data_IF_500169349263
#
_entry.id   IF_500169349263
#
_cell.length_a   1.000
_cell.length_b   1.000
_cell.length_c   1.000
_cell.angle_alpha   90.00
_cell.angle_beta   90.00
_cell.angle_gamma   90.00
#
_symmetry.space_group_name_H-M   'P 1'
#
loop_
_entity.id
_entity.type
_entity.pdbx_description
1 polymer ?
#
# COMPACT_ATOMS: atom_id res chain seq x y z
N UNK A 1 33.75 -7.94 21.82
CA UNK A 1 32.64 -9.12 21.46
C UNK A 1 31.84 -9.69 20.55
N UNK A 2 31.91 -10.39 19.68
CA UNK A 2 31.63 -10.37 18.67
C UNK A 2 30.25 -10.82 18.44
N UNK A 3 28.89 -9.62 18.10
CA UNK A 3 27.75 -10.01 18.25
C UNK A 3 27.54 -10.89 16.79
N UNK A 4 27.17 -12.07 16.97
CA UNK A 4 26.68 -13.16 16.40
C UNK A 4 25.05 -12.79 16.13
N UNK A 5 25.18 -12.24 14.71
CA UNK A 5 24.30 -11.76 13.48
C UNK A 5 23.93 -13.09 13.55
N UNK A 6 23.05 -13.72 14.34
CA UNK A 6 21.77 -14.56 14.21
C UNK A 6 21.27 -14.14 13.06
N UNK A 7 21.66 -15.26 11.99
CA UNK A 7 21.18 -15.00 10.63
C UNK A 7 19.85 -14.59 10.25
N UNK A 8 19.04 -13.36 10.11
CA UNK A 8 17.86 -12.98 10.46
C UNK A 8 16.91 -13.76 9.72
N UNK A 9 15.75 -14.28 10.10
CA UNK A 9 15.05 -15.92 9.28
C UNK A 9 14.18 -14.70 8.38
N UNK A 10 14.32 -15.58 7.28
CA UNK A 10 13.34 -15.36 5.69
C UNK A 10 12.15 -14.38 6.16
N UNK A 11 11.68 -13.09 5.75
CA UNK A 11 11.16 -12.21 5.80
C UNK A 11 9.28 -13.04 5.97
N UNK A 12 8.95 -14.02 5.21
CA UNK A 12 8.01 -14.83 5.53
C UNK A 12 7.90 -15.69 6.33
N UNK A 13 8.65 -15.86 7.54
CA UNK A 13 9.16 -16.32 8.83
C UNK A 13 8.65 -15.12 9.72
N UNK A 14 9.03 -14.08 9.41
CA UNK A 14 8.59 -12.65 10.38
C UNK A 14 7.46 -13.21 11.60
N UNK A 15 6.54 -14.25 11.36
CA UNK A 15 5.12 -14.33 12.40
C UNK A 15 5.51 -15.67 12.79
N UNK A 16 5.61 -15.98 14.32
CA UNK A 16 6.18 -17.27 14.40
C UNK A 16 5.09 -17.82 15.30
N UNK A 17 4.74 -19.40 15.85
CA UNK A 17 3.33 -19.54 16.65
C UNK A 17 3.99 -20.04 17.28
N UNK A 18 3.83 -19.68 18.88
CA UNK A 18 4.27 -19.74 20.31
C UNK A 18 3.58 -21.16 20.90
N UNK A 19 2.02 -20.74 20.78
CA UNK A 19 0.97 -21.54 21.00
C UNK A 19 -0.11 -21.07 20.11
N UNK A 20 -1.66 -22.07 20.55
CA UNK A 20 -2.63 -21.43 20.11
C UNK A 20 -3.15 -20.33 20.11
N UNK A 21 -2.85 -19.35 20.49
CA UNK A 21 -3.31 -18.22 20.84
C UNK A 21 -2.40 -17.10 20.86
N UNK A 22 -1.08 -17.19 20.52
CA UNK A 22 0.36 -16.39 20.64
C UNK A 22 0.88 -16.60 19.64
N UNK A 23 1.48 -15.50 19.03
CA UNK A 23 2.82 -15.49 17.97
C UNK A 23 3.42 -14.50 17.94
N UNK A 24 4.71 -14.74 18.09
CA UNK A 24 5.66 -13.46 18.27
C UNK A 24 6.35 -13.15 16.82
N UNK A 25 5.96 -11.62 16.39
CA UNK A 25 6.35 -10.90 15.40
C UNK A 25 7.69 -10.08 15.62
N UNK A 26 8.66 -10.79 14.85
CA UNK A 26 9.97 -10.50 14.61
C UNK A 26 10.96 -10.48 15.48
N UNK A 27 10.75 -11.09 16.68
CA UNK A 27 11.03 -11.25 17.81
C UNK A 27 10.65 -9.90 18.95
N UNK A 28 9.97 -8.78 18.35
CA UNK A 28 9.95 -8.07 18.88
C UNK A 28 8.85 -7.61 19.63
N UNK A 29 7.52 -8.13 19.01
CA UNK A 29 6.11 -8.23 19.25
C UNK A 29 5.78 -9.67 19.50
N UNK A 30 5.07 -9.70 20.92
CA UNK A 30 4.04 -10.88 21.16
C UNK A 30 2.30 -10.51 20.59
N UNK A 31 1.68 -10.99 19.33
CA UNK A 31 0.76 -11.18 18.94
C UNK A 31 -0.41 -12.36 19.96
N UNK A 32 -1.43 -11.54 20.89
CA UNK A 32 -2.22 -12.71 21.60
C UNK A 32 -3.68 -12.17 21.11
N UNK A 33 -4.56 -13.54 21.10
CA UNK A 33 -5.50 -13.52 20.64
C UNK A 33 -6.35 -14.05 21.98
N UNK A 34 -7.84 -13.69 22.38
CA UNK A 34 -8.72 -13.50 23.17
C UNK A 34 -9.88 -14.09 22.61
N UNK A 35 -10.67 -14.89 23.43
CA UNK A 35 -12.09 -15.23 23.92
C UNK A 35 -12.85 -14.27 24.16
N UNK A 36 -12.04 -13.47 25.08
CA UNK A 36 -13.30 -12.20 25.65
C UNK A 36 -13.52 -11.13 24.38
N UNK A 37 -14.75 -10.32 24.63
CA UNK A 37 -14.79 -9.36 23.94
C UNK A 37 -14.10 -8.48 23.69
N UNK A 38 -13.69 -7.59 22.66
CA UNK A 38 -12.90 -6.38 22.55
C UNK A 38 -13.36 -5.93 23.19
N UNK A 39 -12.28 -5.18 24.07
CA UNK A 39 -12.69 -4.11 25.17
C UNK A 39 -12.73 -2.99 25.03
N UNK A 40 -13.99 -2.21 25.82
CA UNK A 40 -14.31 -1.18 25.76
C UNK A 40 -13.41 -0.25 25.87
N UNK A 41 -12.80 -0.49 26.59
CA UNK A 41 -11.57 0.44 27.07
C UNK A 41 -10.02 0.45 26.99
N UNK A 42 -9.59 -0.12 25.93
CA UNK A 42 -7.68 -0.17 25.60
C UNK A 42 -6.94 0.74 25.99
N UNK A 43 -5.71 0.26 26.44
CA UNK A 43 -4.86 1.38 26.74
C UNK A 43 -4.67 2.21 26.10
N UNK A 44 -4.58 3.88 25.77
CA UNK A 44 -4.37 4.56 24.11
C UNK A 44 -2.84 3.73 23.70
N UNK A 45 -1.68 3.48 24.17
CA UNK A 45 -0.53 3.23 23.51
C UNK A 45 -0.47 1.48 23.32
N UNK A 46 -1.90 0.85 23.65
CA UNK A 46 -1.80 -0.89 23.23
C UNK A 46 -2.96 -1.16 21.95
N UNK A 47 -1.96 -2.23 20.57
CA UNK A 47 -3.27 -1.99 19.55
C UNK A 47 -3.96 -3.30 19.85
N UNK A 48 -4.79 -3.20 19.36
CA UNK A 48 -6.12 -4.18 19.77
C UNK A 48 -6.97 -3.79 19.00
N UNK A 49 -7.41 -5.62 17.87
CA UNK A 49 -8.95 -5.09 17.11
C UNK A 49 -9.62 -6.63 17.00
N UNK A 50 -10.45 -6.37 16.40
CA UNK A 50 -11.52 -7.29 16.80
C UNK A 50 -10.94 -8.79 15.75
N UNK A 51 -11.20 -10.15 16.18
CA UNK A 51 -10.98 -11.77 15.38
C UNK A 51 -12.03 -12.17 14.69
N UNK A 52 -13.10 -10.76 14.64
CA UNK A 52 -14.15 -11.26 13.84
C UNK A 52 -15.52 -12.29 14.06
N UNK A 53 -15.37 -13.27 15.30
CA UNK A 53 -15.54 -14.14 15.79
C UNK A 53 -15.58 -13.97 17.46
N UNK A 54 -16.16 -12.58 17.83
CA UNK A 54 -16.45 -12.54 19.16
C UNK A 54 -15.63 -12.39 20.23
N UNK A 55 -14.18 -12.34 19.54
CA UNK A 55 -12.71 -12.74 20.67
C UNK A 55 -12.13 -10.90 19.77
N UNK A 56 -11.13 -10.99 20.51
CA UNK A 56 -9.80 -9.77 19.58
C UNK A 56 -8.46 -10.46 19.50
N UNK A 57 -7.46 -9.71 18.72
CA UNK A 57 -6.37 -9.75 19.15
C UNK A 57 -5.58 -8.53 19.70
N UNK A 58 -4.59 -8.26 20.39
CA UNK A 58 -3.64 -7.48 20.90
C UNK A 58 -2.38 -7.71 21.05
N UNK A 59 -1.86 -6.68 20.99
CA UNK A 59 -0.19 -6.48 20.50
C UNK A 59 0.32 -6.00 22.00
N UNK A 60 1.78 -6.38 21.92
CA UNK A 60 2.30 -6.22 23.42
C UNK A 60 3.91 -6.49 22.92
N UNK A 61 4.92 -5.83 23.99
CA UNK A 61 6.10 -5.91 23.66
C UNK A 61 6.40 -7.68 23.59
N UNK A 62 7.06 -8.31 23.20
CA UNK A 62 7.90 -9.54 23.43
C UNK A 62 8.27 -9.74 24.51
N UNK A 63 8.15 -10.80 25.50
CA UNK A 63 9.04 -11.35 27.33
C UNK A 63 10.69 -11.62 26.55
N UNK A 64 11.19 -11.46 27.92
CA UNK A 64 12.31 -11.60 28.02
C UNK A 64 12.74 -13.00 28.79
N UNK A 65 12.82 -14.31 28.73
CA UNK A 65 13.45 -14.45 27.50
C UNK A 65 12.19 -14.88 26.55
N UNK A 66 12.79 -14.77 25.77
CA UNK A 66 11.80 -14.98 23.73
C UNK A 66 11.37 -16.45 24.67
N UNK A 67 10.04 -16.56 24.09
CA UNK A 67 9.11 -17.87 24.35
C UNK A 67 9.79 -19.02 23.20
N UNK A 68 9.46 -20.49 23.21
CA UNK A 68 10.07 -21.00 22.21
C UNK A 68 8.76 -21.27 21.46
N UNK A 69 9.29 -20.63 19.86
CA UNK A 69 8.49 -20.71 18.66
C UNK A 69 8.81 -21.59 17.59
N UNK A 70 7.49 -21.97 16.62
CA UNK A 70 7.54 -22.67 15.25
C UNK A 70 6.94 -21.86 13.92
N UNK A 71 7.86 -22.27 13.40
CA UNK A 71 7.29 -21.60 11.89
C UNK A 71 5.06 -21.44 11.81
N UNK A 72 4.80 -20.58 11.40
CA UNK A 72 3.57 -20.31 11.47
C UNK A 72 3.20 -21.72 10.18
N UNK A 73 2.21 -22.54 10.79
CA UNK A 73 1.48 -23.36 9.87
C UNK A 73 0.53 -22.95 8.43
N UNK A 74 0.59 -23.11 7.26
CA UNK A 74 0.03 -23.04 5.94
C UNK A 74 -1.28 -22.76 6.48
N UNK A 75 -2.24 -23.62 7.02
CA UNK A 75 -3.44 -23.96 7.35
C UNK A 75 -4.01 -23.42 9.05
N UNK A 76 -3.23 -22.23 9.23
CA UNK A 76 -3.28 -21.76 10.58
C UNK A 76 -4.87 -20.75 10.52
N UNK A 77 -5.64 -21.11 11.22
CA UNK A 77 -6.86 -20.68 11.32
C UNK A 77 -7.20 -19.30 11.83
N UNK A 78 -6.27 -18.71 12.13
CA UNK A 78 -6.27 -17.14 13.32
C UNK A 78 -5.39 -16.88 12.61
N UNK A 79 -4.02 -16.84 12.18
CA UNK A 79 -3.66 -16.02 11.25
C UNK A 79 -3.11 -16.17 9.99
N UNK A 80 -3.42 -16.08 9.32
CA UNK A 80 -3.11 -16.41 7.51
C UNK A 80 -2.41 -15.46 6.35
N UNK A 81 -1.04 -15.94 5.91
CA UNK A 81 -0.60 -15.62 4.89
C UNK A 81 -1.53 -15.08 3.49
N UNK A 82 -1.59 -14.26 3.47
CA UNK A 82 -2.66 -13.96 2.16
C UNK A 82 -1.62 -13.06 1.13
N UNK A 83 -0.18 -12.99 0.97
CA UNK A 83 0.71 -12.36 0.08
C UNK A 83 2.04 -12.59 0.65
N UNK A 84 2.87 -12.72 -0.52
CA UNK A 84 4.44 -12.77 0.30
C UNK A 84 4.60 -12.58 -1.38
N UNK A 85 6.20 -12.07 -1.17
CA UNK A 85 6.82 -11.87 -2.45
C UNK A 85 8.52 -12.05 -1.84
N UNK A 86 8.41 -13.53 -2.43
CA UNK A 86 10.24 -13.95 -2.24
C UNK A 86 10.70 -13.31 -0.35
N UNK A 87 11.85 -12.74 -0.36
CA UNK A 87 11.90 -12.38 0.86
C UNK A 87 12.14 -10.49 1.30
N UNK A 88 11.38 -9.90 0.61
CA UNK A 88 11.15 -8.89 0.18
C UNK A 88 9.81 -8.15 0.82
N UNK A 89 8.95 -8.64 0.41
CA UNK A 89 7.43 -8.42 1.26
C UNK A 89 6.29 -9.82 1.70
N UNK A 90 5.75 -9.73 2.60
CA UNK A 90 4.68 -10.31 3.24
C UNK A 90 3.35 -9.89 3.99
N UNK A 91 2.45 -10.49 3.37
CA UNK A 91 1.22 -9.71 4.18
C UNK A 91 0.39 -10.85 4.83
N UNK A 92 -0.29 -10.74 6.25
CA UNK A 92 -1.02 -11.87 6.86
C UNK A 92 -2.12 -10.77 7.54
N UNK A 93 -3.06 -11.81 7.04
CA UNK A 93 -4.63 -11.35 7.78
C UNK A 93 -4.26 -12.27 9.35
N UNK A 94 -4.89 -11.23 10.05
CA UNK A 94 -5.23 -11.86 11.70
C UNK A 94 -6.70 -11.06 12.08
N UNK A 95 -7.41 -11.72 11.72
CA UNK A 95 -8.92 -11.16 12.24
C UNK A 95 -9.24 -9.95 11.36
N UNK A 96 -9.80 -8.71 12.14
CA UNK A 96 -10.16 -7.42 11.32
C UNK A 96 -8.94 -6.74 11.23
N UNK A 97 -7.34 -7.12 10.76
CA UNK A 97 -6.24 -6.58 10.47
C UNK A 97 -5.54 -7.04 9.52
N UNK A 98 -4.34 -6.36 9.00
CA UNK A 98 -3.41 -6.63 8.13
C UNK A 98 -1.86 -6.71 8.50
N UNK A 99 -1.09 -7.55 8.86
CA UNK A 99 -0.26 -7.21 8.73
C UNK A 99 1.14 -7.27 7.65
N UNK A 100 1.66 -5.85 7.63
CA UNK A 100 2.23 -6.40 6.49
C UNK A 100 4.18 -6.14 6.74
N UNK A 101 4.70 -6.94 6.13
CA UNK A 101 6.00 -6.87 6.36
C UNK A 101 7.29 -6.74 4.97
N UNK A 102 7.56 -5.35 4.88
CA UNK A 102 8.50 -4.95 3.99
C UNK A 102 9.70 -4.73 4.61
N UNK A 103 11.12 -5.12 3.22
CA UNK A 103 12.41 -4.88 3.26
C UNK A 103 12.66 -3.29 2.97
N UNK A 104 13.58 -2.90 4.02
CA UNK A 104 13.83 -1.66 3.53
C UNK A 104 15.11 -0.82 2.99
N UNK A 105 14.81 -0.97 1.47
CA UNK A 105 15.84 -1.56 0.13
C UNK A 105 15.88 0.51 0.47
N UNK A 106 15.17 0.93 0.51
CA UNK A 106 14.83 2.52 0.11
C UNK A 106 14.63 2.93 1.96
N UNK A 107 15.52 3.38 2.56
CA UNK A 107 15.68 3.75 3.75
C UNK A 107 15.03 5.54 3.82
N UNK A 108 15.19 6.25 2.94
CA UNK A 108 14.72 7.43 3.14
C UNK A 108 13.38 7.55 2.30
N UNK A 109 12.49 6.25 1.84
CA UNK A 109 11.24 6.31 1.19
C UNK A 109 9.94 6.67 2.62
N UNK A 110 9.29 7.81 2.28
CA UNK A 110 8.13 7.82 3.22
C UNK A 110 7.03 6.24 3.17
N UNK A 111 7.61 6.09 4.67
CA UNK A 111 6.44 4.98 4.85
C UNK A 111 4.97 5.28 4.82
N UNK A 112 4.17 4.25 4.93
CA UNK A 112 2.89 4.10 4.66
C UNK A 112 2.60 4.65 5.59
N UNK A 113 2.44 4.57 7.55
CA UNK A 113 2.14 4.89 8.19
C UNK A 113 1.89 6.48 8.01
N UNK A 114 3.34 7.11 7.68
CA UNK A 114 3.33 8.55 7.60
C UNK A 114 1.88 9.23 6.74
N UNK A 115 1.93 8.43 5.27
CA UNK A 115 0.89 8.56 4.34
C UNK A 115 -0.27 8.49 4.70
N UNK A 116 -0.87 7.72 5.93
CA UNK A 116 -2.28 7.70 6.53
C UNK A 116 -2.31 8.04 7.56
N UNK A 117 -1.29 8.78 7.99
CA UNK A 117 -1.48 9.77 8.95
C UNK A 117 -1.72 10.89 8.32
N UNK A 118 -1.16 11.46 7.49
CA UNK A 118 -1.49 12.87 6.65
C UNK A 118 -2.95 12.45 5.82
N UNK A 119 -3.18 11.24 5.53
CA UNK A 119 -4.91 11.03 5.38
C UNK A 119 -6.16 11.13 6.03
N UNK A 120 -5.24 10.49 7.57
CA UNK A 120 -6.11 10.97 8.43
C UNK A 120 -6.49 12.30 9.05
N UNK A 121 -5.23 13.11 8.83
CA UNK A 121 -5.60 14.51 9.00
C UNK A 121 -6.33 15.06 8.23
N UNK A 122 -5.74 14.79 6.45
CA UNK A 122 -6.80 15.75 5.40
C UNK A 122 -8.46 15.23 5.55
N UNK A 123 -8.98 14.20 6.10
CA UNK A 123 -10.45 13.85 6.33
C UNK A 123 -10.84 13.83 4.70
N UNK A 124 -10.85 13.07 4.05
CA UNK A 124 -10.85 13.01 2.59
C UNK A 124 -12.06 11.74 2.34
N UNK A 125 -13.19 12.12 1.91
CA UNK A 125 -14.84 11.71 1.42
C UNK A 125 -14.71 10.96 0.69
N UNK A 126 -15.37 9.64 0.47
CA UNK A 126 -15.80 9.34 -0.63
C UNK A 126 -15.25 7.89 -1.13
N UNK A 127 -14.00 7.59 0.09
CA UNK A 127 -12.91 6.39 0.01
C UNK A 127 -13.31 5.74 1.40
N UNK A 128 -12.91 4.91 1.65
CA UNK A 128 -12.37 4.10 3.42
C UNK A 128 -11.26 4.05 3.18
N UNK A 129 -10.23 4.08 3.72
CA UNK A 129 -8.98 3.76 4.14
C UNK A 129 -8.50 3.15 5.21
N UNK A 130 -7.44 2.18 5.43
CA UNK A 130 -6.88 1.48 6.39
C UNK A 130 -6.38 2.64 7.81
N UNK A 131 -6.69 2.18 9.02
CA UNK A 131 -6.45 2.77 9.93
C UNK A 131 -5.16 2.03 10.81
N UNK A 132 -4.17 2.71 10.49
CA UNK A 132 -3.04 2.23 11.63
C UNK A 132 -3.40 1.95 13.09
N UNK A 133 -2.73 0.52 13.33
CA UNK A 133 -2.82 0.23 14.56
C UNK A 133 -1.26 0.13 14.85
N UNK A 134 -0.49 -0.24 14.26
CA UNK A 134 0.71 0.02 14.85
C UNK A 134 1.65 -0.29 13.65
N UNK A 135 2.81 0.20 13.76
CA UNK A 135 4.16 0.37 13.37
C UNK A 135 5.69 -0.20 13.78
N UNK A 136 6.56 -0.28 13.14
CA UNK A 136 8.03 -0.32 14.17
C UNK A 136 8.97 -1.04 12.93
N UNK A 137 9.70 -0.76 13.00
CA UNK A 137 11.24 -0.95 12.60
C UNK A 137 12.36 -2.03 12.99
N UNK A 138 12.63 -3.11 12.64
CA UNK A 138 13.33 -3.94 13.41
C UNK A 138 14.68 -4.61 12.35
N UNK A 139 15.86 -4.10 12.50
CA UNK A 139 17.15 -4.54 11.05
C UNK A 139 16.69 -3.70 10.47
N UNK A 140 16.85 -4.63 8.76
CA UNK A 140 16.67 -4.61 7.60
C UNK A 140 15.19 -4.01 7.07
N UNK A 141 13.94 -4.58 8.14
CA UNK A 141 12.93 -4.81 7.77
C UNK A 141 11.79 -3.64 7.97
N UNK A 142 10.55 -3.07 7.97
CA UNK A 142 9.59 -2.35 8.33
C UNK A 142 8.31 -3.41 8.26
N UNK A 143 7.69 -2.62 9.81
CA UNK A 143 6.40 -3.63 9.77
C UNK A 143 5.14 -2.51 9.30
N UNK A 144 4.21 -2.89 9.47
CA UNK A 144 2.89 -1.97 9.22
C UNK A 144 2.06 -3.21 9.69
N UNK A 145 1.16 -2.67 10.81
CA UNK A 145 -0.47 -3.44 11.31
C UNK A 145 -1.42 -2.34 10.78
N UNK A 146 -2.35 -2.59 10.20
CA UNK A 146 -3.42 -1.71 9.69
C UNK A 146 -4.65 -2.22 9.77
N UNK A 147 -6.01 -2.31 9.80
CA UNK A 147 -7.40 -2.35 9.96
C UNK A 147 -7.59 -3.02 8.64
N UNK A 148 -8.77 -3.72 8.33
CA UNK A 148 -9.12 -4.36 7.72
C UNK A 148 -10.28 -3.14 6.94
N UNK A 149 -9.80 -3.04 5.94
CA UNK A 149 -11.01 -2.14 4.54
C UNK A 149 -12.27 -3.11 4.18
N UNK A 150 -13.26 -2.53 4.50
CA UNK A 150 -14.77 -3.29 3.52
C UNK A 150 -14.48 -3.43 2.32
N UNK A 151 -14.84 -4.55 2.04
CA UNK A 151 -15.36 -4.72 0.34
C UNK A 151 -14.93 -5.89 -0.06
N UNK A 152 -15.01 -5.95 -1.71
CA UNK A 152 -14.08 -6.86 -2.17
C UNK A 152 -13.57 -6.47 -3.16
N UNK A 153 -12.00 -6.77 -3.71
CA UNK A 153 -10.85 -6.36 -4.94
C UNK A 153 -12.08 -6.45 -5.81
N UNK A 154 -11.56 -4.78 -6.35
CA UNK A 154 -12.16 -4.71 -8.31
C UNK A 154 -11.58 -5.81 -8.75
N UNK A 155 -10.44 -6.59 -8.85
CA UNK A 155 -10.03 -7.81 -9.78
C UNK A 155 -10.93 -8.68 -9.49
N UNK A 156 -11.04 -9.24 -8.18
CA UNK A 156 -12.42 -10.40 -8.11
C UNK A 156 -13.86 -9.88 -8.55
N UNK A 157 -14.22 -8.34 -8.28
CA UNK A 157 -15.24 -8.70 -8.43
C UNK A 157 -15.70 -7.97 -9.41
N UNK A 158 -14.78 -7.52 -10.71
CA UNK A 158 -15.04 -7.02 -11.71
C UNK A 158 -15.53 -8.11 -13.28
N UNK A 159 -15.34 -9.47 -13.17
CA UNK A 159 -16.44 -10.46 -13.99
C UNK A 159 -17.80 -10.54 -13.42
N UNK A 160 -18.12 -9.91 -12.53
CA UNK A 160 -19.49 -10.12 -11.75
C UNK A 160 -20.16 -8.70 -12.31
N UNK A 161 -19.67 -7.79 -11.84
CA UNK A 161 -20.18 -5.71 -12.29
C UNK A 161 -20.76 -5.93 -13.47
N UNK A 162 -21.83 -5.21 -13.41
CA UNK A 162 -22.75 -5.40 -14.71
C UNK A 162 -22.33 -3.88 -15.13
N UNK A 163 -22.65 -3.00 -16.57
CA UNK A 163 -21.47 -2.39 -16.78
C UNK A 163 -22.12 -0.90 -16.26
N UNK A 164 -23.24 -0.46 -15.95
CA UNK A 164 -23.63 0.12 -14.93
C UNK A 164 -22.41 0.92 -13.86
N UNK A 165 -22.50 -0.53 -13.15
CA UNK A 165 -21.34 -0.45 -11.86
C UNK A 165 -19.84 -0.42 -11.78
N UNK A 166 -19.75 -1.23 -13.31
CA UNK A 166 -18.24 -0.46 -13.86
C UNK A 166 -18.17 0.62 -14.35
N UNK A 167 -18.59 1.44 -14.51
CA UNK A 167 -18.73 2.58 -15.17
C UNK A 167 -19.06 3.65 -13.98
N UNK A 168 -19.83 3.34 -12.79
CA UNK A 168 -19.97 4.37 -11.56
C UNK A 168 -18.15 4.22 -10.74
N UNK A 169 -17.60 2.73 -10.96
CA UNK A 169 -16.29 2.92 -10.15
C UNK A 169 -15.60 3.61 -11.14
N UNK A 170 -15.66 3.14 -11.99
CA UNK A 170 -14.12 4.49 -13.12
C UNK A 170 -14.61 5.80 -13.11
N UNK A 171 -15.86 6.09 -12.94
CA UNK A 171 -16.60 7.58 -12.46
C UNK A 171 -15.66 7.94 -11.39
N UNK A 172 -15.92 7.49 -10.23
CA UNK A 172 -15.83 7.38 -8.90
C UNK A 172 -14.51 7.33 -8.49
N UNK A 173 -13.19 6.46 -9.44
CA UNK A 173 -11.75 6.52 -9.23
C UNK A 173 -11.07 7.85 -9.56
N UNK A 174 -11.75 8.46 -11.19
CA UNK A 174 -11.22 9.73 -11.29
C UNK A 174 -11.91 10.82 -10.42
N UNK A 175 -12.59 11.06 -10.12
CA UNK A 175 -13.41 11.82 -8.91
C UNK A 175 -12.26 11.63 -8.23
N UNK A 176 -11.70 10.53 -7.49
CA UNK A 176 -11.08 10.76 -6.32
C UNK A 176 -9.92 11.14 -6.89
N UNK A 177 -9.03 10.59 -7.74
CA UNK A 177 -8.01 11.32 -8.29
C UNK A 177 -7.57 12.63 -8.34
N UNK A 178 -9.00 13.17 -9.38
CA UNK A 178 -9.18 14.96 -9.11
C UNK A 178 -9.19 15.22 -7.73
N UNK A 179 -9.72 14.99 -6.44
CA UNK A 179 -9.65 15.29 -5.45
C UNK A 179 -8.65 15.33 -4.79
N UNK A 180 -7.62 13.91 -4.71
CA UNK A 180 -6.66 13.83 -4.20
C UNK A 180 -5.40 15.15 -5.05
N UNK A 181 -5.61 15.38 -6.26
CA UNK A 181 -4.93 16.34 -6.57
C UNK A 181 -5.13 17.70 -6.31
N UNK A 182 -6.10 18.04 -5.95
CA UNK A 182 -6.27 19.43 -4.91
C UNK A 182 -5.23 19.57 -4.24
N UNK A 183 -4.79 18.75 -3.08
CA UNK A 183 -3.43 18.72 -2.44
C UNK A 183 -2.24 19.58 -3.07
N UNK A 184 -1.81 20.02 -2.57
CA UNK A 184 -0.34 20.64 -3.34
C UNK A 184 0.91 20.33 -2.59
N UNK A 185 1.85 19.98 -3.18
CA UNK A 185 3.61 20.21 -2.24
C UNK A 185 4.04 21.09 -3.18
N UNK A 186 5.41 21.10 -2.13
CA UNK A 186 6.41 22.08 -2.83
C UNK A 186 7.47 20.86 -3.42
N UNK A 187 7.54 19.61 -3.48
CA UNK A 187 8.46 18.66 -4.07
C UNK A 187 8.00 17.40 -4.42
N UNK A 188 8.97 16.68 -5.56
CA UNK A 188 8.73 15.53 -5.93
C UNK A 188 9.03 14.57 -4.74
N UNK A 189 7.63 14.09 -4.43
CA UNK A 189 8.54 13.48 -2.48
C UNK A 189 6.92 12.97 -2.14
N UNK A 190 7.45 11.84 -0.65
CA UNK A 190 6.29 11.89 -0.05
C UNK A 190 5.92 13.23 1.00
N UNK A 191 4.71 13.09 1.72
CA UNK A 191 3.69 13.81 2.32
C UNK A 191 4.73 14.34 3.34
N UNK A 192 5.93 14.24 3.89
CA UNK A 192 6.71 14.36 5.18
C UNK A 192 7.99 15.35 4.50
N UNK A 193 8.46 15.36 2.82
CA UNK A 193 9.82 15.34 2.39
C UNK A 193 10.30 14.57 1.97
N UNK A 194 10.12 13.32 2.39
CA UNK A 194 11.01 11.99 1.90
C UNK A 194 11.02 11.81 0.82
N UNK A 195 11.62 10.74 0.13
CA UNK A 195 11.40 9.72 -1.03
C UNK A 195 10.48 9.77 -1.62
N UNK A 196 10.07 9.87 -2.95
CA UNK A 196 8.75 8.87 -3.05
C UNK A 196 8.99 7.56 -4.12
N UNK A 197 9.21 6.58 -3.77
CA UNK A 197 8.69 5.45 -4.05
C UNK A 197 8.16 4.97 -5.73
N UNK A 198 8.35 6.26 -6.91
CA UNK A 198 7.67 6.17 -7.95
C UNK A 198 8.72 5.69 -9.08
N UNK A 199 9.14 4.37 -9.08
CA UNK A 199 9.70 3.70 -9.92
C UNK A 199 9.57 4.04 -11.48
N UNK A 200 8.44 4.38 -12.20
CA UNK A 200 8.41 4.93 -13.20
C UNK A 200 8.65 6.63 -13.69
N UNK A 201 9.12 7.32 -12.50
CA UNK A 201 9.91 8.43 -12.93
C UNK A 201 11.21 8.29 -12.84
N UNK A 202 11.75 7.19 -12.83
CA UNK A 202 13.42 6.87 -12.57
C UNK A 202 13.64 6.97 -14.13
N UNK A 203 15.01 7.15 -14.28
CA UNK A 203 15.59 6.55 -16.07
C UNK A 203 16.00 5.20 -15.82
N UNK A 204 15.53 4.38 -16.79
CA UNK A 204 16.24 2.77 -16.67
C UNK A 204 16.03 2.10 -15.70
N UNK A 205 16.74 1.25 -15.01
CA UNK A 205 16.48 0.44 -14.00
C UNK A 205 17.57 0.62 -12.64
N UNK A 206 17.59 1.65 -12.55
CA UNK A 206 18.56 1.85 -11.43
C UNK A 206 18.39 1.58 -9.88
N UNK A 207 18.76 0.79 -8.86
CA UNK A 207 18.75 0.29 -8.16
C UNK A 207 18.85 1.09 -6.76
N UNK A 208 19.71 2.32 -7.04
CA UNK A 208 20.29 3.21 -6.42
C UNK A 208 19.44 4.46 -5.35
N UNK A 209 19.46 4.44 -4.09
CA UNK A 209 18.80 4.93 -2.90
C UNK A 209 18.16 7.04 -3.63
N UNK A 210 19.48 7.47 -4.11
CA UNK A 210 19.76 8.89 -4.83
C UNK A 210 18.71 8.52 -6.33
N UNK A 211 18.47 8.03 -6.64
CA UNK A 211 17.26 8.10 -8.04
C UNK A 211 15.96 8.27 -7.65
N UNK A 212 15.68 8.21 -6.43
CA UNK A 212 14.59 8.43 -5.79
C UNK A 212 14.35 9.93 -4.88
N UNK A 213 15.40 10.31 -4.56
CA UNK A 213 15.47 11.63 -4.40
C UNK A 213 14.94 12.77 -5.07
N UNK A 214 14.23 13.97 -4.40
CA UNK A 214 13.38 14.45 -5.03
C UNK A 214 13.91 15.39 -6.13
N UNK A 215 14.74 15.68 -6.20
CA UNK A 215 16.09 16.00 -7.06
C UNK A 215 16.10 15.48 -8.40
N UNK A 216 16.34 14.10 -8.28
CA UNK A 216 16.76 13.59 -8.93
C UNK A 216 15.18 13.33 -10.25
N UNK A 217 14.06 13.20 -9.33
CA UNK A 217 12.73 12.68 -9.66
C UNK A 217 12.40 14.20 -10.64
N UNK A 218 12.58 15.34 -9.71
CA UNK A 218 12.51 16.85 -10.63
C UNK A 218 12.83 16.81 -11.65
N UNK A 219 14.38 16.34 -11.52
CA UNK A 219 15.04 16.28 -13.26
C UNK A 219 14.48 15.30 -14.10
N UNK A 220 14.44 14.48 -13.70
CA UNK A 220 13.75 13.48 -14.72
C UNK A 220 12.77 13.45 -15.21
N UNK A 221 11.41 14.09 -14.16
CA UNK A 221 9.91 15.18 -14.73
C UNK A 221 10.23 16.29 -15.85
N UNK A 222 11.03 17.02 -15.49
CA UNK A 222 11.86 18.38 -16.40
C UNK A 222 12.16 17.34 -17.73
N UNK A 223 13.16 16.76 -17.84
CA UNK A 223 13.52 15.93 -18.68
C UNK A 223 12.60 14.90 -19.88
N UNK A 224 11.27 14.58 -18.82
CA UNK A 224 10.17 14.23 -19.57
C UNK A 224 9.05 15.25 -20.38
N UNK A 225 9.82 16.73 -19.70
CA UNK A 225 8.90 17.99 -20.34
C UNK A 225 7.43 18.07 -19.61
N UNK A 226 7.14 17.69 -17.99
CA UNK A 226 6.51 17.62 -17.51
C UNK A 226 6.34 18.43 -16.69
N UNK A 227 4.89 19.47 -16.35
CA UNK A 227 4.81 20.63 -15.74
C UNK A 227 4.97 20.13 -14.44
N UNK A 228 6.57 20.64 -13.51
CA UNK A 228 6.89 21.07 -12.82
C UNK A 228 6.67 21.90 -11.54
N UNK A 229 5.74 23.01 -12.33
CA UNK A 229 5.50 23.80 -11.24
C UNK A 229 3.94 23.73 -10.49
N UNK A 230 3.33 22.87 -10.69
CA UNK A 230 2.43 22.75 -9.89
C UNK A 230 2.75 20.69 -9.58
N UNK A 231 2.65 20.36 -8.42
CA UNK A 231 2.72 19.11 -7.55
C UNK A 231 1.91 18.79 -7.30
N UNK A 232 1.17 17.47 -7.33
CA UNK A 232 -0.39 17.08 -6.62
C UNK A 232 0.00 16.17 -6.07
N UNK A 233 -1.04 16.03 -5.08
CA UNK A 233 -0.89 14.97 -3.84
C UNK A 233 -1.84 13.65 -5.25
N UNK A 234 -0.96 12.03 -5.01
CA UNK A 234 -1.45 11.17 -6.10
C UNK A 234 -0.64 9.83 -5.19
N UNK A 235 -2.11 8.66 -5.48
CA UNK A 235 -1.77 7.19 -4.98
C UNK A 235 -0.28 6.82 -5.56
N UNK A 236 -0.42 7.10 -7.09
CA UNK A 236 0.59 6.51 -7.62
C UNK A 236 0.76 5.15 -7.95
N UNK A 237 -0.23 3.77 -7.20
CA UNK A 237 -1.16 2.42 -7.57
C UNK A 237 -2.58 2.25 -7.49
N UNK A 238 -3.22 3.06 -8.45
CA UNK A 238 -4.63 2.53 -7.86
C UNK A 238 -5.49 1.62 -9.01
N UNK A 239 -4.51 0.52 -8.81
CA UNK A 239 -4.47 -0.47 -9.61
C UNK A 239 -6.20 -1.62 -9.16
N UNK A 240 -6.49 -2.20 -9.88
CA UNK A 240 -7.58 -3.30 -9.58
C UNK A 240 -7.39 -4.09 -7.99
N UNK A 241 -6.46 -4.09 -7.59
CA UNK A 241 -5.72 -5.37 -6.52
C UNK A 241 -5.97 -4.47 -5.10
N UNK A 242 -6.02 -2.59 -5.31
CA UNK A 242 -5.51 -1.82 -4.73
C UNK A 242 -7.22 -1.24 -4.04
N UNK A 243 -7.89 -1.66 -4.71
CA UNK A 243 -9.45 -1.15 -4.83
C UNK A 243 -10.56 -2.07 -4.10
N UNK A 244 -10.93 -1.76 -2.78
CA UNK A 244 -12.58 -2.82 -2.23
C UNK A 244 -13.64 -1.85 -2.57
N UNK A 245 -14.34 -2.51 -3.24
CA UNK A 245 -15.52 -2.50 -3.84
C UNK A 245 -16.92 -3.01 -3.44
N UNK A 246 -18.23 -2.38 -2.94
CA UNK A 246 -19.10 -3.26 -2.33
C UNK A 246 -20.17 -2.73 -3.18
N UNK A 247 -20.48 -3.63 -4.30
CA UNK A 247 -21.82 -3.18 -5.57
C UNK A 247 -23.32 -3.10 -5.26
N UNK A 248 -23.40 -3.55 -3.64
CA UNK A 248 -24.68 -3.27 -3.13
C UNK A 248 -24.62 -2.08 -2.17
N UNK A 249 -23.46 -1.29 -2.18
CA UNK A 249 -23.60 -0.26 -1.20
C UNK A 249 -23.08 0.97 -2.13
N UNK A 250 -22.18 0.67 -3.01
CA UNK A 250 -21.45 1.56 -3.71
C UNK A 250 -20.53 2.22 -3.32
N UNK A 251 -19.68 1.56 -1.76
CA UNK A 251 -18.47 2.04 -1.19
C UNK A 251 -17.60 1.43 -1.72
N UNK A 252 -16.27 2.65 -1.94
CA UNK A 252 -14.86 2.43 -2.09
C UNK A 252 -13.64 2.24 -0.90
N UNK A 253 -13.07 1.21 -0.88
CA UNK A 253 -11.85 1.23 0.01
C UNK A 253 -10.69 1.51 -1.04
N UNK A 254 -10.02 2.15 -0.20
CA UNK A 254 -8.64 1.89 -1.19
C UNK A 254 -7.39 2.03 -0.22
N UNK A 255 -6.33 0.83 -0.40
CA UNK A 255 -5.30 0.19 0.27
C UNK A 255 -3.82 0.50 -0.12
N UNK A 256 -2.70 0.22 0.52
CA UNK A 256 -1.56 0.14 -0.24
C UNK A 256 -1.07 1.59 -0.44
N UNK A 257 -0.56 2.59 0.60
CA UNK A 257 -0.49 3.72 0.29
C UNK A 257 1.00 4.17 0.12
N UNK A 258 2.02 3.26 0.27
CA UNK A 258 3.02 3.45 0.58
C UNK A 258 4.20 4.18 -1.15
N UNK A 259 2.69 4.18 -1.96
CA UNK A 259 3.36 4.84 -2.76
C UNK A 259 3.24 6.21 -3.21
N UNK A 260 2.43 6.57 -2.73
CA UNK A 260 1.60 8.00 -2.67
C UNK A 260 2.05 8.82 -2.38
N UNK A 261 2.21 10.16 -3.28
CA UNK A 261 2.99 11.30 -2.90
C UNK A 261 2.76 12.88 -3.86
N UNK A 262 3.69 13.33 -3.77
CA UNK A 262 3.39 14.90 -4.76
C UNK A 262 3.99 14.38 -5.89
N UNK A 263 3.07 14.56 -7.00
CA UNK A 263 3.60 14.28 -8.45
C UNK A 263 3.07 15.48 -9.38
N UNK A 264 3.73 15.77 -10.59
CA UNK A 264 3.49 16.20 -11.51
C UNK A 264 1.83 15.77 -12.32
N UNK A 265 1.22 16.99 -12.21
CA UNK A 265 -0.44 16.85 -12.49
C UNK A 265 -0.67 15.48 -13.82
N UNK A 266 0.18 15.38 -14.79
CA UNK A 266 0.56 15.24 -16.26
C UNK A 266 0.63 13.17 -15.74
N UNK A 267 1.18 13.18 -14.17
CA UNK A 267 1.43 11.75 -14.05
C UNK A 267 0.38 11.10 -13.31
N UNK A 268 -0.76 11.58 -12.48
CA UNK A 268 -2.31 11.49 -12.77
C UNK A 268 -2.36 10.18 -13.97
N UNK A 269 -2.78 10.75 -14.74
CA UNK A 269 -3.60 9.98 -15.85
C UNK A 269 -2.36 9.05 -16.67
N UNK A 270 -0.92 9.20 -16.73
CA UNK A 270 0.13 8.71 -17.45
C UNK A 270 0.26 7.32 -16.36
N UNK A 271 0.37 7.63 -15.38
CA UNK A 271 0.31 6.00 -14.77
C UNK A 271 -0.50 4.96 -15.36
N UNK A 272 -1.65 5.33 -15.16
CA UNK A 272 -2.77 4.44 -15.83
C UNK A 272 -2.47 4.09 -17.09
N UNK A 273 -1.62 4.85 -18.18
CA UNK A 273 -1.24 4.47 -19.23
C UNK A 273 -0.32 3.44 -19.28
N UNK A 274 0.54 3.48 -18.64
CA UNK A 274 1.56 2.84 -18.68
C UNK A 274 1.79 1.69 -17.71
N UNK A 275 1.30 1.85 -16.23
CA UNK A 275 1.88 0.51 -15.40
C UNK A 275 0.70 -0.12 -15.37
N UNK A 276 1.84 -1.71 -15.65
CA UNK A 276 1.58 -3.11 -15.44
C UNK A 276 0.87 -2.96 -14.02
N UNK A 277 0.99 -2.46 -12.74
CA UNK A 277 0.27 -2.50 -11.13
C UNK A 277 -1.38 -2.28 -11.57
N UNK A 278 -1.86 -1.81 -12.80
CA UNK A 278 -3.32 -0.98 -13.17
C UNK A 278 -3.67 -1.96 -14.01
N UNK A 279 -3.18 -3.18 -14.49
CA UNK A 279 -3.95 -4.20 -15.09
C UNK A 279 -4.62 -5.03 -13.83
N UNK A 280 -5.55 -5.34 -14.53
CA UNK A 280 -5.92 -7.15 -13.72
C UNK A 280 -5.20 -7.73 -14.25
N UNK A 281 -5.58 -9.19 -12.61
CA UNK A 281 -4.37 -9.97 -12.81
C UNK A 281 -5.17 -11.52 -13.72
N UNK A 282 -6.21 -11.25 -14.48
CA UNK A 282 -7.12 -12.33 -15.41
C UNK A 282 -7.29 -11.85 -16.85
N UNK A 283 -7.98 -12.20 -17.25
CA UNK A 283 -8.36 -11.96 -18.79
C UNK A 283 -7.25 -11.92 -20.09
N UNK A 284 -7.39 -11.38 -21.06
CA UNK A 284 -6.39 -11.62 -22.05
C UNK A 284 -5.91 -10.21 -22.13
N UNK A 285 -4.75 -9.82 -23.12
CA UNK A 285 -4.63 -8.63 -22.58
C UNK A 285 -5.08 -7.20 -22.97
N UNK A 286 -5.79 -7.35 -23.87
CA UNK A 286 -7.18 -6.55 -24.00
C UNK A 286 -7.96 -6.15 -22.55
N UNK A 287 -8.47 -7.32 -22.36
CA UNK A 287 -9.37 -7.17 -20.97
C UNK A 287 -8.62 -6.93 -19.85
N UNK A 288 -7.47 -7.55 -19.67
CA UNK A 288 -6.80 -6.69 -18.61
C UNK A 288 -6.28 -5.76 -18.17
N UNK A 289 -6.05 -4.62 -19.33
CA UNK A 289 -5.97 -3.35 -19.78
C UNK A 289 -7.67 -2.87 -19.55
N UNK A 290 -8.66 -3.22 -19.51
CA UNK A 290 -9.85 -2.62 -20.10
C UNK A 290 -10.16 -0.93 -18.88
N UNK A 291 -10.00 -1.43 -17.55
CA UNK A 291 -9.68 -0.48 -16.55
C UNK A 291 -9.17 0.59 -16.21
N UNK A 292 -7.74 0.25 -16.61
CA UNK A 292 -7.21 1.61 -16.57
C UNK A 292 -7.19 2.62 -18.08
N UNK A 293 -7.71 1.90 -18.99
CA UNK A 293 -7.74 2.39 -20.37
C UNK A 293 -9.17 3.01 -19.91
N UNK A 294 -10.09 2.81 -19.38
CA UNK A 294 -11.30 3.86 -18.94
C UNK A 294 -11.45 4.59 -17.88
N UNK A 295 -10.41 4.54 -17.20
CA UNK A 295 -10.27 5.50 -16.17
C UNK A 295 -9.44 6.48 -16.67
N UNK A 296 -8.63 6.00 -17.38
CA UNK A 296 -7.36 7.07 -18.04
C UNK A 296 -8.31 8.12 -19.20
N UNK A 297 -9.29 7.67 -19.77
CA UNK A 297 -10.32 8.07 -20.50
C UNK A 297 -11.19 9.01 -19.77
N UNK A 298 -11.61 8.50 -19.02
CA UNK A 298 -12.27 9.51 -17.71
C UNK A 298 -11.59 10.68 -17.22
N UNK A 299 -10.33 10.78 -16.57
CA UNK A 299 -9.21 11.70 -16.71
C UNK A 299 -9.06 12.89 -17.58
N UNK A 300 -8.94 12.20 -19.09
CA UNK A 300 -9.03 12.78 -19.95
C UNK A 300 -9.72 13.61 -20.27
N UNK A 301 -11.39 13.79 -19.93
CA UNK A 301 -12.17 14.04 -20.17
C UNK A 301 -12.52 15.25 -18.72
N UNK A 302 -12.05 14.91 -18.28
CA UNK A 302 -11.67 15.97 -17.01
C UNK A 302 -10.35 16.85 -17.37
N UNK A 303 -9.51 17.00 -18.31
CA UNK A 303 -8.50 17.97 -18.91
C UNK A 303 -7.03 17.04 -18.21
N UNK A 304 -7.16 16.01 -17.83
CA UNK A 304 -5.57 15.66 -17.29
C UNK A 304 -5.19 15.14 -18.97
N UNK A 305 -4.15 15.98 -19.06
CA UNK A 305 -2.85 15.54 -20.18
C UNK A 305 -2.29 14.13 -19.57
N UNK A 306 -1.54 13.48 -20.39
CA UNK A 306 -0.07 12.50 -20.45
C UNK A 306 1.36 12.46 -21.19
N UNK A 307 2.22 12.15 -20.44
CA UNK A 307 3.07 12.20 -20.95
C UNK A 307 4.16 10.71 -21.57
N UNK A 308 3.27 9.81 -21.96
CA UNK A 308 3.12 9.01 -22.21
C UNK A 308 4.52 8.44 -23.52
N UNK A 309 4.37 9.65 -24.23
CA UNK A 309 5.58 9.12 -25.61
C UNK A 309 6.55 10.36 -25.37
N UNK A 310 6.53 11.29 -24.58
CA UNK A 310 8.14 12.17 -23.72
C UNK A 310 8.65 10.80 -23.05
N UNK A 311 7.55 9.94 -22.00
CA UNK A 311 8.39 8.89 -20.86
C UNK A 311 9.17 8.07 -21.74
N UNK A 312 8.28 7.25 -23.22
CA UNK A 312 9.49 6.22 -23.85
C UNK A 312 10.24 6.67 -24.34
N UNK A 313 10.21 7.72 -25.20
CA UNK A 313 11.61 8.76 -25.50
C UNK A 313 12.56 9.01 -24.58
N UNK A 314 12.11 9.28 -22.86
CA UNK A 314 12.98 9.33 -22.31
C UNK A 314 13.72 8.06 -21.78
N UNK A 315 13.15 6.93 -21.19
CA UNK A 315 13.82 5.69 -20.80
C UNK A 315 14.44 4.93 -22.71
N UNK A 316 14.24 5.35 -23.67
CA UNK A 316 15.05 5.20 -24.95
C UNK A 316 16.01 6.01 -24.95
N UNK A 317 16.44 7.33 -24.94
CA UNK A 317 17.40 7.74 -24.26
C UNK A 317 18.57 7.17 -23.78
N UNK A 318 19.77 7.39 -24.74
CA UNK A 318 20.91 6.97 -24.46
C UNK A 318 21.68 7.93 -22.97
#
# INVERSE_FOLDING_TARGET
>A
MSSISLDQPHLNESIREVDESSWLISNTLLLTRSSSPHPDKIPTDQACWSDSNGGHFALSTAPEPLPDSKPLAEDSSSISRVHAVDNQAAVWRAGEAFIKAHHMDYPDVTREHVTLQFLKDQQPQGFDFPNVFHHFETGSRYFLVVSRVPGQLLDEAWPSLDETIRQYYIGKVADICNRLAEWKGDIIGGVDGHQLLERYLVKGNSKMADALSPQQLLKNCTEMSMDVSTLVFYHCDLGPTNLLVNASTGSLGIIDWELAGYVPVEWVRTKFRLSAGMDFNHGDEDSKRDWRRRVAQHLEKMGYGDVVDAWWKFQDSK
#
